data_IF_006416200806
#
_entry.id   IF_006416200806
#
_cell.length_a   1.000
_cell.length_b   1.000
_cell.length_c   1.000
_cell.angle_alpha   90.00
_cell.angle_beta   90.00
_cell.angle_gamma   90.00
#
_symmetry.space_group_name_H-M   'P 1'
#
loop_
_entity.id
_entity.type
_entity.pdbx_description
1 polymer ?
#
# COMPACT_ATOMS: atom_id res chain seq x y z
N UNK A 1 18.89 84.44 -22.37
CA UNK A 1 17.64 83.99 -22.74
C UNK A 1 18.61 82.11 -22.74
N UNK A 2 18.23 81.61 -21.58
CA UNK A 2 18.33 80.39 -21.60
C UNK A 2 17.58 79.12 -21.03
N UNK A 3 18.39 78.40 -22.31
CA UNK A 3 17.47 76.61 -22.96
C UNK A 3 17.65 76.04 -21.58
N UNK A 4 16.77 75.70 -20.93
CA UNK A 4 16.16 74.63 -20.14
C UNK A 4 16.49 73.44 -21.03
N UNK A 5 17.00 72.55 -20.12
CA UNK A 5 17.58 70.86 -20.52
C UNK A 5 16.49 70.17 -19.98
N UNK A 6 15.88 69.46 -20.92
CA UNK A 6 14.40 68.52 -19.81
C UNK A 6 15.29 67.29 -20.03
N UNK A 7 15.05 66.58 -18.71
CA UNK A 7 15.32 65.24 -18.91
C UNK A 7 14.71 64.13 -19.62
N UNK A 8 15.53 62.91 -19.85
CA UNK A 8 14.72 61.74 -20.42
C UNK A 8 13.88 61.00 -20.14
N UNK A 9 12.41 60.70 -20.94
CA UNK A 9 11.85 59.37 -19.78
C UNK A 9 11.69 58.07 -19.32
N UNK A 10 11.96 57.72 -18.82
CA UNK A 10 11.87 56.08 -18.49
C UNK A 10 11.06 55.35 -18.71
N UNK A 11 12.19 54.17 -19.93
CA UNK A 11 10.90 53.20 -20.48
C UNK A 11 10.49 52.53 -19.84
N UNK A 12 9.35 51.56 -20.69
CA UNK A 12 8.14 51.00 -20.38
C UNK A 12 8.20 49.82 -19.14
N UNK A 13 7.80 49.39 -18.24
CA UNK A 13 7.47 48.21 -17.48
C UNK A 13 7.31 47.38 -18.60
N UNK A 14 7.81 45.79 -18.59
CA UNK A 14 7.71 44.85 -18.86
C UNK A 14 6.20 44.14 -18.54
N UNK A 15 5.08 44.26 -18.69
CA UNK A 15 4.24 43.47 -18.11
C UNK A 15 4.17 41.84 -17.76
N UNK A 16 4.28 41.34 -16.41
CA UNK A 16 4.69 39.80 -16.20
C UNK A 16 4.05 38.77 -16.48
N UNK A 17 4.17 38.01 -17.66
CA UNK A 17 3.29 36.87 -18.11
C UNK A 17 2.81 36.30 -17.11
N UNK A 18 2.06 36.40 -17.66
CA UNK A 18 -0.04 35.37 -17.26
C UNK A 18 0.30 33.79 -16.51
N UNK A 19 0.22 33.95 -15.55
CA UNK A 19 -0.11 32.54 -14.72
C UNK A 19 -1.18 31.75 -15.28
N UNK A 20 -0.42 30.53 -16.34
CA UNK A 20 -0.58 29.42 -16.72
C UNK A 20 -1.18 28.83 -15.78
N UNK A 21 -3.09 29.03 -15.73
CA UNK A 21 -3.15 28.21 -14.80
C UNK A 21 -3.30 26.35 -15.38
N UNK A 22 -2.42 25.51 -14.85
CA UNK A 22 -2.30 24.62 -15.03
C UNK A 22 -3.41 23.61 -14.74
N UNK A 23 -4.32 23.36 -15.93
CA UNK A 23 -5.82 22.37 -15.78
C UNK A 23 -5.51 21.28 -15.10
N UNK A 24 -6.09 21.46 -14.00
CA UNK A 24 -5.88 20.26 -13.11
C UNK A 24 -5.97 19.20 -13.54
N UNK A 25 -5.51 17.44 -14.24
CA UNK A 25 -6.58 16.66 -14.83
C UNK A 25 -7.39 16.01 -13.65
N UNK A 26 -8.48 15.70 -14.71
CA UNK A 26 -9.77 14.92 -13.32
C UNK A 26 -9.04 14.12 -12.88
N UNK A 27 -9.49 14.02 -11.57
CA UNK A 27 -9.01 12.77 -10.90
C UNK A 27 -10.01 11.63 -11.20
N UNK A 28 -8.90 10.95 -11.15
CA UNK A 28 -8.80 9.15 -11.87
C UNK A 28 -10.21 8.79 -11.04
N UNK A 29 -11.11 7.32 -11.52
CA UNK A 29 -11.58 7.30 -10.59
C UNK A 29 -11.23 6.32 -9.31
N UNK A 30 -11.57 5.96 -8.32
CA UNK A 30 -10.56 5.11 -7.27
C UNK A 30 -11.52 3.43 -8.00
N UNK A 31 -9.99 2.86 -7.52
CA UNK A 31 -10.31 1.40 -7.99
C UNK A 31 -11.36 0.72 -7.10
N UNK A 32 -12.90 0.07 -7.04
CA UNK A 32 -13.62 -0.55 -6.58
C UNK A 32 -13.44 -2.02 -5.79
N UNK A 33 -13.27 -2.14 -4.29
CA UNK A 33 -12.86 -3.27 -4.18
C UNK A 33 -14.83 -3.69 -3.75
N UNK A 34 -15.50 -4.63 -4.56
CA UNK A 34 -17.14 -4.98 -4.47
C UNK A 34 -17.17 -6.47 -3.95
N UNK A 35 -17.64 -6.36 -3.21
CA UNK A 35 -18.55 -8.14 -2.87
C UNK A 35 -18.75 -8.88 -4.07
N UNK A 36 -18.99 -10.45 -4.13
CA UNK A 36 -19.46 -10.97 -5.10
C UNK A 36 -20.91 -10.70 -5.70
N UNK A 37 -21.66 -10.37 -4.77
CA UNK A 37 -23.07 -10.27 -4.90
C UNK A 37 -23.23 -9.04 -5.34
N UNK A 38 -22.45 -7.90 -5.51
CA UNK A 38 -22.78 -6.70 -6.27
C UNK A 38 -21.82 -6.03 -7.53
N UNK A 39 -21.26 -6.94 -7.64
CA UNK A 39 -20.40 -6.94 -9.12
C UNK A 39 -20.74 -6.37 -9.71
N UNK A 40 -21.64 -6.73 -10.60
CA UNK A 40 -22.40 -6.64 -11.60
C UNK A 40 -22.89 -4.84 -11.64
N UNK A 41 -23.76 -4.71 -10.26
CA UNK A 41 -23.96 -3.08 -10.33
C UNK A 41 -22.63 -2.21 -10.59
N UNK A 42 -21.64 -2.31 -10.45
CA UNK A 42 -20.47 -1.57 -10.90
C UNK A 42 -19.48 -1.91 -12.15
N UNK A 43 -20.26 -3.01 -13.08
CA UNK A 43 -19.00 -2.95 -14.13
C UNK A 43 -19.28 -2.07 -14.47
N UNK A 44 -17.95 -2.04 -15.22
CA UNK A 44 -17.67 -1.17 -16.49
C UNK A 44 -16.74 0.23 -16.41
N UNK A 45 -16.05 -0.19 -15.16
CA UNK A 45 -14.49 0.36 -14.47
C UNK A 45 -13.99 -0.68 -13.76
N UNK A 46 -12.17 -0.22 -13.35
CA UNK A 46 -11.81 -1.02 -12.68
C UNK A 46 -12.48 -1.32 -11.17
N UNK A 47 -12.34 -2.62 -11.19
CA UNK A 47 -12.84 -3.41 -9.82
C UNK A 47 -12.16 -4.40 -9.25
N UNK A 48 -11.99 -4.81 -7.97
CA UNK A 48 -11.26 -6.03 -7.18
C UNK A 48 -13.07 -6.56 -6.76
N UNK A 49 -12.96 -8.05 -6.88
CA UNK A 49 -13.90 -8.76 -6.66
C UNK A 49 -13.21 -9.21 -5.33
N UNK A 50 -14.07 -9.46 -4.31
CA UNK A 50 -13.62 -9.42 -2.85
C UNK A 50 -15.07 -10.44 -2.38
N UNK A 51 -14.02 -11.90 -1.95
CA UNK A 51 -15.22 -12.79 -1.57
C UNK A 51 -14.71 -13.91 -0.80
N UNK A 52 -15.48 -14.52 -0.07
CA UNK A 52 -14.49 -15.46 0.81
C UNK A 52 -15.30 -17.17 0.40
N UNK A 53 -15.66 -16.87 -1.13
CA UNK A 53 -15.74 -18.24 -1.88
C UNK A 53 -14.75 -18.01 -2.83
N UNK A 54 -13.71 -19.28 -2.86
CA UNK A 54 -13.52 -19.68 -4.41
C UNK A 54 -13.67 -19.74 -5.59
N UNK A 55 -15.01 -20.65 -5.64
CA UNK A 55 -15.29 -21.11 -5.93
C UNK A 55 -16.83 -19.67 -6.94
N UNK A 56 -17.36 -18.22 -6.50
CA UNK A 56 -17.67 -17.20 -6.78
C UNK A 56 -17.28 -16.66 -8.47
N UNK A 57 -16.48 -16.71 -8.13
CA UNK A 57 -15.30 -15.74 -9.62
C UNK A 57 -15.63 -16.41 -10.95
N UNK A 58 -15.45 -18.48 -10.77
CA UNK A 58 -15.67 -18.82 -12.06
C UNK A 58 -17.58 -18.77 -12.58
N UNK A 59 -17.96 -18.87 -11.11
CA UNK A 59 -19.66 -18.76 -10.99
C UNK A 59 -20.17 -17.56 -11.53
N UNK A 60 -19.91 -16.36 -11.14
CA UNK A 60 -19.82 -15.04 -12.24
C UNK A 60 -19.46 -15.05 -13.12
N UNK A 61 -18.80 -15.56 -13.64
CA UNK A 61 -17.78 -15.07 -14.69
C UNK A 61 -17.66 -16.18 -15.70
N UNK A 62 -18.12 -16.98 -15.75
CA UNK A 62 -17.76 -18.44 -16.67
C UNK A 62 -16.42 -18.84 -16.90
N UNK A 63 -16.11 -19.03 -17.90
CA UNK A 63 -14.69 -19.33 -18.40
C UNK A 63 -13.59 -18.14 -18.49
N UNK A 64 -14.03 -16.95 -18.73
CA UNK A 64 -13.04 -15.89 -18.97
C UNK A 64 -13.41 -14.76 -17.94
N UNK A 65 -12.24 -14.08 -17.15
CA UNK A 65 -12.18 -13.21 -16.61
C UNK A 65 -13.14 -11.69 -16.97
N UNK A 66 -13.73 -10.96 -16.89
CA UNK A 66 -14.09 -9.33 -17.43
C UNK A 66 -12.88 -8.60 -17.39
N UNK A 67 -12.54 -7.61 -18.57
CA UNK A 67 -11.57 -7.00 -18.70
C UNK A 67 -11.51 -5.69 -17.64
N UNK A 68 -12.33 -5.27 -17.24
CA UNK A 68 -12.37 -4.54 -16.12
C UNK A 68 -11.79 -5.39 -14.19
N UNK A 69 -11.67 -6.44 -14.33
CA UNK A 69 -11.34 -7.03 -13.14
C UNK A 69 -9.82 -6.93 -13.14
N UNK A 70 -9.24 -6.02 -11.90
CA UNK A 70 -7.79 -5.41 -11.77
C UNK A 70 -7.49 -7.13 -10.91
N UNK A 71 -7.99 -7.52 -10.09
CA UNK A 71 -8.12 -8.76 -8.97
C UNK A 71 -8.77 -9.21 -8.48
N UNK A 72 -8.65 -10.25 -7.55
CA UNK A 72 -9.81 -10.71 -7.43
C UNK A 72 -9.04 -10.69 -5.42
N UNK A 73 -9.93 -10.55 -4.39
CA UNK A 73 -9.42 -10.38 -3.02
C UNK A 73 -10.67 -11.94 -2.23
N UNK A 74 -9.13 -12.65 -1.72
CA UNK A 74 -10.17 -13.74 -0.84
C UNK A 74 -9.71 -13.54 0.26
N UNK A 75 -11.15 -13.38 1.20
CA UNK A 75 -10.91 -13.29 2.19
C UNK A 75 -11.30 -14.37 3.16
N UNK A 76 -10.45 -14.77 3.69
CA UNK A 76 -9.85 -15.95 3.84
C UNK A 76 -8.88 -17.05 3.46
N UNK A 77 -8.52 -17.84 4.36
CA UNK A 77 -7.78 -18.83 4.05
C UNK A 77 -8.47 -20.58 3.75
N UNK A 78 -9.86 -20.40 4.25
CA UNK A 78 -10.70 -21.65 4.73
C UNK A 78 -11.14 -22.09 3.67
N UNK A 79 -10.95 -21.69 2.56
CA UNK A 79 -12.12 -22.42 1.24
C UNK A 79 -11.05 -23.46 0.41
N UNK A 80 -12.27 -24.15 -0.35
CA UNK A 80 -11.24 -25.30 -1.33
C UNK A 80 -10.86 -23.91 -2.22
N UNK A 81 -9.12 -24.23 -2.52
CA UNK A 81 -8.93 -23.44 -3.94
C UNK A 81 -8.69 -24.10 -5.03
N UNK A 82 -9.22 -25.11 -5.06
CA UNK A 82 -9.32 -26.11 -6.12
C UNK A 82 -9.89 -25.12 -7.22
N UNK A 83 -10.95 -24.63 -7.69
CA UNK A 83 -12.01 -23.72 -8.41
C UNK A 83 -10.88 -22.81 -8.84
N UNK A 84 -10.47 -21.71 -7.75
CA UNK A 84 -9.07 -21.18 -8.64
C UNK A 84 -8.11 -21.23 -9.35
N UNK A 85 -7.40 -22.66 -9.28
CA UNK A 85 -6.28 -23.46 -9.66
C UNK A 85 -6.85 -23.57 -11.02
N UNK A 86 -7.86 -23.81 -11.49
CA UNK A 86 -8.08 -24.17 -12.70
C UNK A 86 -9.09 -23.26 -13.89
N UNK A 87 -8.61 -21.81 -12.87
CA UNK A 87 -9.67 -20.69 -13.67
C UNK A 87 -8.93 -19.39 -13.51
N UNK A 88 -9.19 -18.81 -14.95
CA UNK A 88 -9.30 -17.01 -14.81
C UNK A 88 -7.22 -17.10 -14.84
N UNK A 89 -6.44 -18.13 -15.87
CA UNK A 89 -5.44 -17.74 -16.09
C UNK A 89 -4.76 -15.71 -16.09
N UNK A 90 -3.76 -16.08 -15.07
CA UNK A 90 -2.75 -14.48 -15.23
C UNK A 90 -3.65 -14.04 -14.33
N UNK A 91 -4.94 -14.29 -13.89
CA UNK A 91 -5.46 -12.84 -13.19
C UNK A 91 -5.10 -12.85 -11.32
N UNK A 92 -4.43 -11.85 -11.10
CA UNK A 92 -3.66 -11.81 -10.10
C UNK A 92 -4.65 -11.81 -8.55
N UNK A 93 -4.47 -12.54 -8.09
CA UNK A 93 -4.96 -13.07 -6.47
C UNK A 93 -4.49 -12.46 -5.55
N UNK A 94 -4.94 -11.89 -4.13
CA UNK A 94 -4.74 -11.65 -3.39
C UNK A 94 -5.63 -12.21 -1.72
N UNK A 95 -4.80 -12.98 -1.32
CA UNK A 95 -5.43 -13.68 -0.08
C UNK A 95 -5.11 -13.11 1.22
N UNK A 96 -6.31 -12.60 1.59
CA UNK A 96 -6.45 -12.18 3.03
C UNK A 96 -6.68 -12.99 4.04
N UNK A 97 -5.20 -13.01 5.17
CA UNK A 97 -5.11 -13.97 5.91
C UNK A 97 -5.81 -12.75 7.47
N UNK A 98 -6.18 -12.75 7.77
CA UNK A 98 -7.22 -12.11 9.19
C UNK A 98 -6.72 -12.69 10.14
N UNK A 99 -6.26 -13.90 10.54
CA UNK A 99 -5.95 -13.90 11.26
C UNK A 99 -4.60 -14.95 11.83
N UNK A 100 -3.48 -14.67 11.44
CA UNK A 100 -2.16 -15.73 11.36
C UNK A 100 -2.19 -16.02 12.02
N UNK A 101 -2.36 -17.33 13.10
CA UNK A 101 -2.53 -17.64 13.94
C UNK A 101 -3.17 -19.65 13.53
N UNK A 102 -4.52 -18.76 13.27
CA UNK A 102 -6.02 -19.78 13.00
C UNK A 102 -5.14 -20.21 11.71
N UNK A 103 -5.01 -19.36 10.81
CA UNK A 103 -5.10 -19.58 9.34
C UNK A 103 -3.78 -19.64 8.51
N UNK A 104 -2.84 -19.85 9.50
CA UNK A 104 -1.11 -20.23 8.58
C UNK A 104 -0.87 -21.97 8.37
N UNK A 105 -1.62 -22.48 8.87
CA UNK A 105 -1.70 -23.75 8.16
C UNK A 105 -1.87 -24.20 6.56
N UNK A 106 -3.56 -22.88 6.69
CA UNK A 106 -3.89 -23.54 4.85
C UNK A 106 -2.97 -22.54 3.89
N UNK A 107 -2.02 -21.84 4.20
CA UNK A 107 -1.05 -21.28 3.42
C UNK A 107 -0.57 -22.25 2.16
N UNK A 108 -0.17 -23.42 2.71
CA UNK A 108 0.43 -24.50 1.70
C UNK A 108 -0.70 -25.06 0.49
N UNK A 109 -1.76 -24.85 0.75
CA UNK A 109 -3.06 -25.06 0.30
C UNK A 109 -3.46 -24.38 -0.81
N UNK A 110 -2.76 -23.12 -0.67
CA UNK A 110 -2.87 -22.15 -1.52
C UNK A 110 -1.35 -22.19 -2.76
N UNK A 111 0.02 -23.00 -2.57
CA UNK A 111 0.77 -22.89 -3.45
C UNK A 111 0.67 -23.36 -4.69
N UNK A 112 -0.37 -24.11 -5.01
CA UNK A 112 -0.71 -24.67 -6.45
C UNK A 112 -1.46 -23.38 -7.34
N UNK A 113 -1.43 -22.23 -6.82
CA UNK A 113 -1.97 -20.91 -7.08
C UNK A 113 -1.28 -20.40 -8.08
N UNK A 114 -0.02 -20.27 -7.50
CA UNK A 114 0.91 -19.91 -8.42
C UNK A 114 1.27 -21.01 -9.28
N UNK A 115 1.22 -21.51 -9.71
CA UNK A 115 1.36 -21.87 -10.81
C UNK A 115 0.84 -21.06 -12.14
N UNK A 116 -0.37 -20.59 -11.94
CA UNK A 116 -1.25 -19.83 -13.56
C UNK A 116 -1.57 -18.60 -12.42
N UNK A 117 -1.39 -18.11 -11.40
CA UNK A 117 -1.59 -16.61 -11.01
C UNK A 117 -0.32 -15.51 -10.40
N UNK A 118 0.03 -14.49 -10.07
CA UNK A 118 0.26 -13.57 -9.77
C UNK A 118 -0.61 -13.82 -8.18
N UNK A 119 0.37 -14.15 -7.30
CA UNK A 119 -0.39 -14.59 -5.67
C UNK A 119 0.14 -14.01 -5.00
N UNK A 120 -0.42 -12.74 -4.05
CA UNK A 120 -0.13 -12.15 -2.46
C UNK A 120 -0.63 -12.28 -1.86
N UNK A 121 -0.02 -12.63 -0.79
CA UNK A 121 -0.64 -12.78 0.66
C UNK A 121 -0.59 -11.53 1.15
N UNK A 122 -2.28 -11.06 1.73
CA UNK A 122 -1.96 -9.86 2.65
C UNK A 122 -2.47 -10.36 3.69
N UNK A 123 -1.40 -9.82 5.03
CA UNK A 123 -1.10 -10.86 6.44
C UNK A 123 -1.61 -9.33 7.29
N UNK A 124 -2.55 -9.78 8.47
CA UNK A 124 -2.53 -8.92 9.39
C UNK A 124 -1.72 -8.79 10.48
N UNK A 125 -1.89 -7.59 11.00
CA UNK A 125 -1.08 -7.14 12.07
C UNK A 125 -1.40 -7.62 13.50
N UNK A 126 -1.33 -9.09 13.76
CA UNK A 126 -1.71 -9.56 14.81
C UNK A 126 -1.00 -10.83 15.17
N UNK A 127 -0.81 -10.99 16.63
CA UNK A 127 -0.13 -12.61 16.86
C UNK A 127 0.05 -13.51 15.87
N UNK A 128 1.39 -14.04 15.34
CA UNK A 128 1.81 -15.42 14.46
C UNK A 128 1.88 -14.85 12.90
N UNK A 129 2.47 -13.35 13.05
CA UNK A 129 2.51 -12.66 11.70
C UNK A 129 3.91 -12.98 11.35
N UNK A 130 4.83 -12.76 12.11
CA UNK A 130 6.37 -13.25 11.50
C UNK A 130 6.36 -14.89 11.07
N UNK A 131 5.92 -16.17 11.90
CA UNK A 131 5.60 -17.30 11.42
C UNK A 131 4.74 -17.20 9.90
N UNK A 132 3.85 -16.16 9.92
CA UNK A 132 3.06 -16.32 8.81
C UNK A 132 3.64 -15.56 7.20
N UNK A 133 4.53 -14.78 7.64
CA UNK A 133 5.55 -13.92 6.76
C UNK A 133 6.43 -15.11 6.63
N UNK A 134 7.05 -15.44 7.26
CA UNK A 134 8.39 -16.50 7.20
C UNK A 134 7.72 -17.57 5.95
N UNK A 135 6.66 -18.10 6.60
CA UNK A 135 5.94 -19.14 5.56
C UNK A 135 5.40 -19.01 4.30
N UNK A 136 4.94 -17.89 4.40
CA UNK A 136 4.31 -17.55 2.55
C UNK A 136 5.55 -16.97 1.84
N UNK A 137 6.61 -16.24 2.11
CA UNK A 137 8.20 -16.39 1.48
C UNK A 137 8.55 -17.44 1.20
N UNK A 138 8.49 -18.74 1.98
CA UNK A 138 9.18 -19.78 1.64
C UNK A 138 8.48 -20.25 0.90
N UNK A 139 6.98 -20.12 0.37
CA UNK A 139 6.22 -21.08 -0.44
C UNK A 139 5.87 -20.00 -1.40
N UNK A 140 6.87 -18.87 -1.67
CA UNK A 140 7.10 -18.00 -2.88
C UNK A 140 5.95 -17.00 -3.11
N UNK A 141 5.48 -16.61 -2.09
CA UNK A 141 4.00 -15.52 -2.34
C UNK A 141 4.90 -14.20 -2.14
N UNK A 142 4.68 -13.31 -2.49
CA UNK A 142 4.96 -11.97 -2.21
C UNK A 142 3.66 -11.55 -1.05
N UNK A 143 4.29 -10.83 -0.43
CA UNK A 143 3.61 -10.42 1.06
C UNK A 143 3.12 -8.75 0.98
N UNK A 144 1.96 -8.41 2.01
CA UNK A 144 1.70 -7.07 2.12
C UNK A 144 1.22 -7.77 3.41
N UNK A 145 1.53 -6.55 4.87
CA UNK A 145 1.38 -6.72 5.86
C UNK A 145 0.21 -5.40 5.84
N UNK A 146 -1.17 -6.15 6.66
CA UNK A 146 -2.46 -5.10 7.29
C UNK A 146 -2.78 -5.04 8.17
N UNK A 147 -3.37 -3.76 8.34
CA UNK A 147 -4.20 -3.29 9.52
C UNK A 147 -3.29 -2.19 10.41
N UNK A 148 -4.06 -1.10 11.08
CA UNK A 148 -3.57 -0.30 12.12
C UNK A 148 -3.37 -0.62 12.97
N UNK A 149 -2.43 0.24 13.82
CA UNK A 149 -2.35 0.70 15.54
C UNK A 149 -1.81 -0.99 16.06
N UNK A 150 -0.48 -1.72 15.54
CA UNK A 150 -0.21 -2.91 15.93
C UNK A 150 -0.29 -3.08 17.10
N UNK A 151 0.00 -4.14 17.68
CA UNK A 151 0.35 -4.46 19.84
C UNK A 151 1.66 -4.62 19.50
N UNK A 152 2.30 -4.26 20.71
CA UNK A 152 3.90 -4.15 20.88
C UNK A 152 4.18 -6.50 20.66
N UNK A 153 3.63 -6.67 20.72
CA UNK A 153 3.53 -7.99 19.98
C UNK A 153 4.10 -8.53 18.63
N UNK A 154 2.73 -8.04 18.20
CA UNK A 154 2.96 -7.68 16.81
C UNK A 154 3.82 -7.26 15.91
N UNK A 155 4.41 -5.91 16.51
CA UNK A 155 5.36 -5.13 15.66
C UNK A 155 6.85 -5.63 15.87
N UNK A 156 7.15 -6.69 17.28
CA UNK A 156 8.38 -7.45 17.56
C UNK A 156 8.07 -8.60 16.45
N UNK A 157 6.87 -9.24 15.91
CA UNK A 157 6.91 -10.52 15.16
C UNK A 157 7.67 -9.35 13.72
N UNK A 158 6.92 -8.29 13.69
CA UNK A 158 7.17 -7.15 12.27
C UNK A 158 8.61 -7.15 11.89
N UNK A 159 9.22 -7.04 12.68
CA UNK A 159 10.93 -6.72 13.35
C UNK A 159 11.32 -7.87 12.79
N UNK A 160 11.07 -8.45 13.41
CA UNK A 160 11.79 -10.26 12.86
C UNK A 160 11.04 -10.64 11.55
N UNK A 161 10.53 -10.19 10.90
CA UNK A 161 9.91 -10.55 9.70
C UNK A 161 11.16 -9.42 8.83
N UNK A 162 10.99 -8.63 9.09
CA UNK A 162 11.90 -7.28 8.46
C UNK A 162 13.38 -8.12 8.36
N UNK A 163 13.96 -8.23 9.40
CA UNK A 163 15.56 -9.01 9.77
C UNK A 163 15.51 -10.44 8.93
N UNK A 164 14.42 -10.80 8.57
CA UNK A 164 14.41 -12.73 7.72
C UNK A 164 14.57 -11.57 6.03
N UNK A 165 13.60 -10.91 5.94
CA UNK A 165 13.31 -9.99 4.75
C UNK A 165 14.49 -9.43 4.04
N UNK A 166 15.37 -9.16 5.07
CA UNK A 166 16.74 -7.82 4.67
C UNK A 166 17.63 -9.17 4.44
N UNK A 167 18.02 -10.40 5.69
CA UNK A 167 19.29 -11.21 5.88
C UNK A 167 19.14 -12.78 5.29
N UNK A 168 18.01 -12.96 4.51
CA UNK A 168 18.08 -14.49 4.41
C UNK A 168 17.92 -14.25 3.10
N UNK A 169 19.33 -15.10 2.66
CA UNK A 169 19.32 -15.12 1.16
C UNK A 169 18.25 -16.14 -0.03
N UNK A 170 17.60 -16.86 0.48
CA UNK A 170 16.32 -17.77 -0.32
C UNK A 170 15.15 -16.38 -0.22
N UNK A 171 14.90 -15.44 0.28
CA UNK A 171 13.95 -14.37 0.22
C UNK A 171 13.78 -13.85 -1.11
N UNK A 172 13.19 -13.88 -2.24
CA UNK A 172 13.11 -13.14 -3.49
C UNK A 172 11.77 -12.18 -3.74
N UNK A 173 11.00 -12.16 -2.66
CA UNK A 173 9.64 -12.03 -2.57
C UNK A 173 9.57 -10.71 -1.86
N UNK A 174 8.58 -9.81 -2.44
CA UNK A 174 8.82 -8.54 -1.40
C UNK A 174 7.77 -8.69 -0.38
N UNK A 175 7.99 -7.63 0.85
CA UNK A 175 7.06 -7.67 1.84
C UNK A 175 6.85 -6.25 2.02
N UNK A 176 5.52 -5.82 1.58
CA UNK A 176 5.11 -4.70 1.68
C UNK A 176 4.37 -3.72 2.91
N UNK A 177 5.07 -2.88 3.62
CA UNK A 177 5.60 -1.60 3.26
C UNK A 177 7.09 -1.75 3.14
N UNK A 178 7.84 -2.98 4.12
CA UNK A 178 8.99 -2.78 4.22
C UNK A 178 10.26 -2.91 2.43
N UNK A 179 9.63 -3.50 1.42
CA UNK A 179 10.30 -3.49 0.14
C UNK A 179 10.53 -1.94 -0.35
N UNK A 180 9.00 -1.28 -0.38
CA UNK A 180 8.92 -0.26 -0.92
C UNK A 180 9.58 1.15 -0.05
N UNK A 181 9.25 0.81 1.10
CA UNK A 181 9.87 1.59 2.50
C UNK A 181 11.23 1.84 2.00
N UNK A 182 11.92 0.92 2.23
CA UNK A 182 13.70 0.05 1.88
C UNK A 182 14.57 1.29 0.91
N UNK A 183 13.33 0.93 -0.34
CA UNK A 183 13.58 1.57 -1.67
C UNK A 183 13.55 3.32 -1.67
N UNK A 184 12.42 3.90 -0.85
CA UNK A 184 12.02 4.98 -0.77
C UNK A 184 13.27 5.96 0.31
N UNK A 185 13.72 4.84 0.95
CA UNK A 185 14.69 6.00 1.97
C UNK A 185 15.62 6.08 1.45
N UNK A 186 16.50 4.74 0.35
CA UNK A 186 17.64 4.67 -0.83
C UNK A 186 17.94 5.72 -1.14
N UNK A 187 16.48 5.80 -2.42
CA UNK A 187 16.84 7.01 -3.37
C UNK A 187 16.31 8.23 -2.70
N UNK A 188 15.95 9.00 -1.52
CA UNK A 188 15.24 9.66 -0.71
C UNK A 188 13.70 9.69 -1.69
N UNK A 189 13.21 9.16 -2.15
CA UNK A 189 11.97 9.57 -2.97
C UNK A 189 10.87 9.19 -1.76
N UNK A 190 9.89 9.97 -1.14
CA UNK A 190 9.02 9.62 -0.33
C UNK A 190 7.41 8.71 -0.64
N UNK A 191 7.28 8.02 -0.38
CA UNK A 191 6.33 7.08 -0.57
C UNK A 191 5.10 7.16 0.71
N UNK A 192 4.11 7.52 -0.05
CA UNK A 192 3.02 7.66 0.59
C UNK A 192 1.76 5.90 1.26
N UNK A 193 2.05 5.63 2.58
CA UNK A 193 1.91 4.17 2.93
C UNK A 193 0.32 3.94 3.17
N UNK A 194 -0.31 4.54 3.01
CA UNK A 194 -1.51 4.66 2.37
C UNK A 194 -2.11 4.50 1.31
N UNK A 195 -1.39 5.21 0.13
CA UNK A 195 -1.10 4.79 -1.33
C UNK A 195 -0.67 2.86 -1.50
N UNK A 196 0.47 3.36 -0.93
CA UNK A 196 1.25 1.88 -0.83
C UNK A 196 0.39 0.86 -0.36
N UNK A 197 -0.46 0.30 0.30
CA UNK A 197 -1.18 -0.83 1.07
C UNK A 197 -2.68 -0.32 0.42
N UNK A 198 -2.47 0.13 -0.49
CA UNK A 198 -3.77 0.19 -0.87
C UNK A 198 -5.16 0.62 0.07
N UNK A 199 -4.92 1.50 0.55
CA UNK A 199 -5.43 2.01 1.90
C UNK A 199 -5.87 3.54 1.87
N UNK A 200 -5.56 4.21 0.29
CA UNK A 200 -5.90 5.28 0.61
C UNK A 200 -7.13 5.59 -0.31
N UNK A 201 -8.39 6.01 0.40
CA UNK A 201 -9.53 6.04 -0.07
C UNK A 201 -10.12 6.77 -1.20
N UNK A 202 -9.09 8.03 -1.96
CA UNK A 202 -9.31 8.89 -2.84
C UNK A 202 -8.81 7.51 -4.01
N UNK A 203 -8.07 6.68 -3.93
CA UNK A 203 -7.51 5.58 -4.74
C UNK A 203 -8.08 4.37 -5.00
N UNK A 204 -8.84 3.56 -3.86
CA UNK A 204 -9.41 2.38 -3.59
C UNK A 204 -10.59 2.38 -2.75
N UNK A 205 -11.63 2.15 -3.14
CA UNK A 205 -12.59 2.43 -2.03
C UNK A 205 -13.26 1.02 -1.93
N UNK A 206 -13.26 0.32 -1.19
CA UNK A 206 -13.89 -0.93 -0.64
C UNK A 206 -15.69 -0.48 -0.05
N UNK A 207 -16.21 -1.45 -0.79
CA UNK A 207 -18.21 -1.15 -0.93
C UNK A 207 -18.39 -2.30 -0.22
N UNK A 208 -19.63 -2.10 0.85
CA UNK A 208 -20.26 -3.62 1.43
C UNK A 208 -21.00 -3.49 1.23
N UNK A 209 -22.08 -4.63 1.68
CA UNK A 209 -23.09 -6.13 1.26
C UNK A 209 -23.84 -5.05 1.09
N UNK A 210 -24.15 -3.67 1.17
CA UNK A 210 -25.56 -2.57 0.92
C UNK A 210 -24.99 -2.04 -0.76
N UNK A 211 -23.93 -1.48 -1.02
CA UNK A 211 -23.34 -1.12 -1.97
C UNK A 211 -23.09 0.14 -1.60
N UNK A 212 -22.79 0.47 -0.27
CA UNK A 212 -22.16 1.87 0.41
C UNK A 212 -20.33 1.39 0.97
N UNK A 213 -19.98 2.92 0.78
CA UNK A 213 -18.45 2.88 1.08
C UNK A 213 -18.52 2.21 2.44
N UNK A 214 -17.08 1.28 2.49
CA UNK A 214 -17.54 0.44 3.87
C UNK A 214 -17.01 1.46 4.91
N UNK A 215 -17.04 0.84 6.53
CA UNK A 215 -16.99 1.84 7.20
C UNK A 215 -15.70 1.21 8.15
N UNK A 216 -14.45 2.21 8.01
CA UNK A 216 -13.59 1.72 8.74
C UNK A 216 -12.15 1.41 7.61
N UNK A 217 -12.36 2.08 6.57
CA UNK A 217 -11.28 1.33 5.56
C UNK A 217 -9.80 2.59 6.00
N UNK A 218 -10.28 3.69 6.35
CA UNK A 218 -9.56 4.80 6.75
C UNK A 218 -10.41 6.19 6.71
N UNK A 219 -9.90 7.49 6.93
CA UNK A 219 -10.44 8.47 6.81
C UNK A 219 -10.73 8.96 5.70
N UNK A 220 -12.00 9.55 5.41
CA UNK A 220 -12.47 9.81 4.53
C UNK A 220 -11.91 10.83 2.95
N UNK A 221 -10.54 11.35 3.65
CA UNK A 221 -9.55 12.45 3.38
C UNK A 221 -8.70 12.08 4.25
N UNK A 222 -7.33 11.43 3.88
CA UNK A 222 -5.96 11.12 4.59
C UNK A 222 -5.11 13.02 4.76
N UNK A 223 -5.64 13.73 3.85
CA UNK A 223 -5.01 14.99 3.63
C UNK A 223 -5.69 15.76 4.96
N UNK A 224 -6.95 15.66 4.78
CA UNK A 224 -7.42 16.12 5.98
C UNK A 224 -7.37 15.68 7.52
N UNK A 225 -7.25 14.23 7.58
CA UNK A 225 -7.07 13.67 8.46
C UNK A 225 -5.63 13.94 9.01
N UNK A 226 -4.57 13.95 8.56
CA UNK A 226 -3.06 14.37 8.59
C UNK A 226 -3.10 15.84 9.49
N UNK A 227 -4.40 16.70 8.57
CA UNK A 227 -4.25 17.99 9.14
C UNK A 227 -4.66 18.30 10.40
N UNK A 228 -5.51 17.29 10.49
CA UNK A 228 -6.32 17.32 12.20
C UNK A 228 -5.65 16.36 12.77
N UNK A 229 -4.49 16.16 12.67
CA UNK A 229 -3.66 15.29 13.58
C UNK A 229 -2.49 16.28 13.71
N UNK A 230 -1.99 17.22 13.06
CA UNK A 230 -1.53 18.12 13.15
C UNK A 230 -1.89 19.46 13.96
N UNK A 231 -2.82 19.83 13.89
CA UNK A 231 -3.61 20.85 14.61
C UNK A 231 -3.42 20.26 16.02
N UNK A 232 -4.05 18.90 16.66
CA UNK A 232 -3.93 18.59 17.80
C UNK A 232 -2.66 18.54 18.57
N UNK A 233 -1.61 19.01 17.76
CA UNK A 233 -0.29 19.17 18.78
C UNK A 233 0.69 17.72 19.16
N UNK A 234 -0.15 16.66 18.81
CA UNK A 234 0.54 15.55 19.49
C UNK A 234 1.60 15.15 18.75
N UNK A 235 2.24 13.47 18.88
CA UNK A 235 3.24 12.90 18.19
C UNK A 235 3.67 13.13 16.84
N UNK A 236 2.24 13.54 16.04
CA UNK A 236 2.99 13.92 14.45
C UNK A 236 3.54 14.71 14.18
N UNK A 237 3.64 15.81 15.10
CA UNK A 237 4.22 17.56 14.56
C UNK A 237 5.88 17.51 14.22
N UNK A 238 6.02 16.50 15.44
CA UNK A 238 7.79 16.62 15.36
C UNK A 238 8.20 14.94 14.53
N UNK A 239 7.54 14.69 14.14
CA UNK A 239 7.37 13.49 13.61
C UNK A 239 8.33 12.97 12.05
N UNK A 240 9.89 12.92 12.14
CA UNK A 240 10.41 12.31 11.03
C UNK A 240 9.55 11.45 9.92
N UNK A 241 9.10 10.88 10.17
CA UNK A 241 8.31 9.92 10.13
C UNK A 241 7.20 10.38 8.75
N UNK A 242 6.41 11.59 9.14
CA UNK A 242 5.35 11.74 8.90
C UNK A 242 4.83 11.74 7.41
N UNK A 243 6.11 12.78 6.57
CA UNK A 243 5.91 12.60 4.67
C UNK A 243 5.67 11.33 4.52
N UNK A 244 6.21 10.41 5.09
CA UNK A 244 5.81 9.21 4.55
C UNK A 244 4.28 8.17 5.19
N UNK A 245 4.25 8.45 6.74
CA UNK A 245 2.83 7.71 7.06
C UNK A 245 1.89 8.54 7.03
N UNK A 246 2.17 9.79 7.07
CA UNK A 246 0.75 10.30 6.59
C UNK A 246 -0.56 9.97 7.66
N UNK A 247 -0.17 9.63 9.09
CA UNK A 247 -1.62 9.35 10.23
C UNK A 247 -1.51 7.71 9.87
N UNK A 248 -1.29 7.28 8.78
CA UNK A 248 -1.88 5.98 9.16
C UNK A 248 -1.86 5.02 10.02
N UNK A 249 -0.46 5.09 10.85
CA UNK A 249 -0.99 4.14 12.78
C UNK A 249 -1.41 5.22 13.21
N UNK A 250 -1.89 5.96 12.89
CA UNK A 250 -3.16 7.07 14.00
C UNK A 250 -4.36 6.60 13.93
N UNK A 251 -4.68 6.37 12.76
CA UNK A 251 -6.14 5.59 12.72
C UNK A 251 -6.49 4.14 13.18
N UNK A 252 -7.56 3.98 13.62
CA UNK A 252 -8.93 5.07 14.12
C UNK A 252 -8.69 5.84 15.20
N UNK A 253 -7.79 5.68 16.14
CA UNK A 253 -7.70 6.49 17.21
C UNK A 253 -6.13 6.64 17.39
N UNK A 254 -6.32 8.22 17.35
CA UNK A 254 -5.36 9.53 17.09
C UNK A 254 -4.45 9.40 18.59
N UNK A 255 -4.69 8.64 19.61
CA UNK A 255 -4.07 8.89 20.91
C UNK A 255 -2.83 7.46 20.81
N UNK A 256 -2.82 6.60 19.78
CA UNK A 256 -2.13 5.27 19.81
C UNK A 256 -0.67 5.62 19.96
N UNK A 257 0.13 4.66 20.75
CA UNK A 257 1.42 5.44 20.52
C UNK A 257 2.35 4.80 19.65
N UNK A 258 2.88 5.79 19.01
CA UNK A 258 3.88 5.48 17.59
C UNK A 258 5.58 4.88 18.03
N UNK A 259 5.95 4.20 19.42
CA UNK A 259 7.08 4.25 19.53
C UNK A 259 7.48 3.21 18.77
N UNK A 260 7.06 1.71 18.99
CA UNK A 260 7.51 0.83 18.56
C UNK A 260 7.38 0.93 16.60
N UNK A 261 6.36 1.66 16.05
CA UNK A 261 6.34 1.78 14.64
C UNK A 261 7.27 2.68 14.13
N UNK A 262 8.10 3.63 15.04
CA UNK A 262 9.06 4.44 14.85
C UNK A 262 10.36 4.04 14.63
N UNK A 263 10.73 2.97 15.70
CA UNK A 263 11.48 1.89 15.68
C UNK A 263 11.66 0.45 14.27
N UNK A 264 10.34 0.35 14.02
CA UNK A 264 10.50 -0.05 12.68
C UNK A 264 10.68 0.61 11.72
N UNK A 265 10.42 1.32 11.62
CA UNK A 265 10.84 2.64 10.51
C UNK A 265 12.31 2.76 10.31
N UNK A 266 12.35 3.29 12.02
CA UNK A 266 14.29 3.27 11.69
C UNK A 266 15.10 2.29 11.06
N UNK A 267 14.59 0.99 11.79
CA UNK A 267 15.19 -0.46 10.65
C UNK A 267 15.26 -0.13 9.77
N UNK A 268 14.01 -0.27 8.53
CA UNK A 268 14.59 0.04 7.51
C UNK A 268 15.15 1.22 6.92
N UNK A 269 14.90 2.47 7.21
CA UNK A 269 16.08 3.41 6.96
C UNK A 269 17.36 3.11 7.16
N UNK A 270 17.61 3.13 8.27
CA UNK A 270 19.33 2.13 8.68
C UNK A 270 19.79 1.51 7.85
N UNK A 271 18.69 0.14 7.20
CA UNK A 271 19.25 -0.67 6.12
C UNK A 271 19.39 0.04 4.87
N UNK A 272 18.42 0.98 4.66
CA UNK A 272 18.76 1.68 3.29
C UNK A 272 20.30 2.47 3.59
N UNK A 273 20.19 2.78 4.27
CA UNK A 273 21.77 3.73 4.57
C UNK A 273 23.10 2.72 4.95
N UNK A 274 22.79 1.51 4.94
CA UNK A 274 23.87 0.67 5.25
C UNK A 274 23.77 -0.10 3.89
N UNK A 275 23.00 0.10 2.67
CA UNK A 275 23.34 -0.83 2.08
C UNK A 275 23.89 0.53 0.96
N UNK A 276 23.48 1.71 1.20
CA UNK A 276 23.78 3.16 0.19
C UNK A 276 25.51 3.15 0.43
N UNK A 277 25.97 2.89 1.69
CA UNK A 277 27.11 2.59 2.02
C UNK A 277 27.88 1.54 1.13
N UNK A 278 27.46 0.53 1.35
CA UNK A 278 28.28 -0.59 0.38
C UNK A 278 28.14 -0.48 -0.99
N UNK A 279 27.20 0.24 -1.35
CA UNK A 279 26.89 0.60 -3.20
C UNK A 279 28.15 1.54 -3.21
N UNK A 280 27.92 2.66 -2.26
CA UNK A 280 29.25 3.65 -2.80
C UNK A 280 30.80 3.17 -2.13
N UNK A 281 30.91 1.99 -1.57
CA UNK A 281 32.30 1.22 -1.41
C UNK A 281 32.55 0.21 -2.53
N UNK A 282 31.44 -0.04 -3.77
CA UNK A 282 31.52 -1.02 -4.60
C UNK A 282 31.00 -0.23 -5.82
N UNK A 283 31.62 1.33 -6.61
CA UNK A 283 31.15 1.54 -7.62
C UNK A 283 31.36 0.58 -8.80
N UNK A 284 30.38 0.18 -9.50
CA UNK A 284 29.57 -0.56 -10.95
C UNK A 284 31.29 -0.21 -11.62
N UNK A 285 32.01 -1.21 -11.83
CA UNK A 285 32.84 -0.58 -12.93
C UNK A 285 31.82 -0.79 -14.30
N UNK A 286 32.15 0.32 -14.99
CA UNK A 286 31.59 0.38 -16.16
C UNK A 286 32.01 -0.72 -17.23
N UNK A 287 31.17 -1.30 -17.34
CA UNK A 287 31.46 -2.40 -18.87
C UNK A 287 31.95 -1.99 -20.06
#
# INVERSE_FOLDING_TARGET
MSHANEPPTPPAADALPESTSVAATPPTPPVLIVPAALFARFSGQPTILSTSDPAAPPALFGTDPPADLSFIQLNGLTGDMAPLAHWGNGVPLDLVMSDPLAELPFLYRCADLLARHPVRITIAFRPGLGRAVKLALSLGFAVRLHGHQPTTEALAEARQALADYLHNPTVAQPVEPFHSLLISFLHATPVQLWSLLERDPARVREIDERGEPAPGQGPTSVAAFRAALLAAGGECCDCRYLSRCDGYFKWPRGDYACTGVKRLLGDIEAAASALQADLDAHPATPS
#
